data_IF_726726621194
#
_entry.id   IF_726726621194
#
_cell.length_a   1.000
_cell.length_b   1.000
_cell.length_c   1.000
_cell.angle_alpha   90.00
_cell.angle_beta   90.00
_cell.angle_gamma   90.00
#
_symmetry.space_group_name_H-M   'P 1'
#
loop_
_entity.id
_entity.type
_entity.pdbx_description
1 polymer ?
#
# COMPACT_ATOMS: atom_id res chain seq x y z
N UNK A 1 -0.20 -12.99 -13.63
CA UNK A 1 0.13 -12.73 -12.99
C UNK A 1 -0.36 -12.97 -11.57
N UNK A 2 0.37 -14.02 -10.52
CA UNK A 2 -0.51 -13.61 -8.82
C UNK A 2 -0.03 -12.46 -8.35
N UNK A 3 -1.43 -12.11 -7.60
CA UNK A 3 -1.31 -10.65 -6.52
C UNK A 3 -0.69 -11.47 -5.13
N UNK A 4 0.80 -10.92 -5.23
CA UNK A 4 1.33 -11.50 -3.93
C UNK A 4 0.92 -10.18 -2.85
N UNK A 5 1.89 -10.25 -1.24
CA UNK A 5 1.95 -9.01 -0.69
C UNK A 5 3.29 -8.41 -1.06
N UNK A 6 3.88 -9.46 -1.78
CA UNK A 6 5.29 -8.35 -1.98
C UNK A 6 5.42 -7.60 -3.41
N UNK A 7 4.63 -8.34 -4.21
CA UNK A 7 4.25 -7.41 -5.35
C UNK A 7 3.75 -6.27 -4.98
N UNK A 8 2.76 -6.20 -3.83
CA UNK A 8 1.79 -5.05 -3.42
C UNK A 8 3.05 -3.99 -2.76
N UNK A 9 3.24 -4.51 -1.87
CA UNK A 9 4.35 -3.39 -1.54
C UNK A 9 5.64 -3.28 -2.86
N UNK A 10 6.14 -3.66 -3.61
CA UNK A 10 6.56 -3.24 -4.35
C UNK A 10 6.60 -1.81 -5.17
N UNK A 11 5.50 -2.44 -5.43
CA UNK A 11 4.57 -1.89 -5.96
C UNK A 11 4.28 -0.38 -5.42
N UNK A 12 4.06 -0.20 -4.62
CA UNK A 12 3.50 0.96 -3.52
C UNK A 12 5.00 1.44 -3.07
N UNK A 13 6.18 1.32 -2.70
CA UNK A 13 7.09 1.23 -2.53
C UNK A 13 7.83 2.00 -3.53
N UNK A 14 7.71 2.02 -4.85
CA UNK A 14 8.20 2.54 -6.02
C UNK A 14 7.12 3.57 -5.95
N UNK A 15 5.92 3.31 -6.36
CA UNK A 15 5.35 4.83 -6.19
C UNK A 15 5.31 5.63 -5.48
N UNK A 16 6.02 5.59 -4.65
CA UNK A 16 5.90 7.02 -3.75
C UNK A 16 7.35 6.96 -2.90
N UNK A 17 8.95 6.64 -3.92
CA UNK A 17 10.14 6.19 -4.05
C UNK A 17 10.46 7.64 -3.87
N UNK A 18 9.77 9.16 -4.15
CA UNK A 18 9.99 10.37 -4.11
C UNK A 18 10.11 10.89 -2.43
N UNK A 19 8.70 10.32 -1.96
CA UNK A 19 8.43 11.22 -1.06
C UNK A 19 9.43 10.32 0.41
N UNK A 20 9.42 8.51 -0.13
CA UNK A 20 10.03 7.72 0.27
C UNK A 20 12.02 8.70 1.09
N UNK A 21 12.36 9.09 -0.11
CA UNK A 21 13.57 9.01 -0.46
C UNK A 21 14.06 10.76 0.16
N UNK A 22 12.97 11.50 -0.12
CA UNK A 22 13.37 12.97 0.79
C UNK A 22 12.85 12.55 2.05
N UNK A 23 12.95 11.33 2.88
CA UNK A 23 12.61 11.29 4.41
C UNK A 23 13.99 10.92 4.63
N UNK A 24 14.89 10.03 3.64
CA UNK A 24 16.39 9.49 4.17
C UNK A 24 15.88 8.45 3.63
N UNK A 25 15.12 7.86 3.09
CA UNK A 25 14.51 6.10 3.81
C UNK A 25 14.68 5.49 2.23
N UNK A 26 15.92 4.29 2.01
CA UNK A 26 15.54 3.73 1.12
C UNK A 26 14.74 3.05 0.66
N UNK A 27 13.78 2.52 -0.56
CA UNK A 27 12.86 1.48 -1.13
C UNK A 27 13.17 0.55 -0.56
N UNK A 28 14.37 0.15 -0.70
CA UNK A 28 14.81 -1.61 -0.20
C UNK A 28 14.88 -1.81 1.29
N UNK A 29 14.44 -0.87 2.17
CA UNK A 29 14.32 -1.01 3.47
C UNK A 29 13.27 -1.02 4.32
N UNK A 30 12.18 -0.35 3.55
CA UNK A 30 10.91 -0.13 4.25
C UNK A 30 10.47 -1.72 4.83
N UNK A 31 10.29 -1.57 6.22
CA UNK A 31 9.62 -2.88 6.77
C UNK A 31 8.14 -2.50 6.74
N UNK A 32 7.38 -4.45 6.89
CA UNK A 32 6.25 -4.19 7.09
C UNK A 32 5.49 -2.98 8.13
N UNK A 33 5.70 -2.89 9.20
CA UNK A 33 5.31 -2.15 10.16
C UNK A 33 4.86 -0.62 9.36
N UNK A 34 5.90 0.00 8.34
CA UNK A 34 6.11 1.23 7.74
C UNK A 34 4.49 1.92 7.42
N UNK A 35 4.51 2.99 8.10
CA UNK A 35 2.86 3.69 7.90
C UNK A 35 2.93 4.16 6.89
N UNK A 36 2.32 4.62 6.08
CA UNK A 36 2.37 5.39 5.15
C UNK A 36 2.09 7.55 5.76
N UNK A 37 1.20 6.87 6.09
CA UNK A 37 0.51 8.03 6.96
C UNK A 37 1.48 8.87 8.23
N UNK A 38 1.43 8.14 8.91
CA UNK A 38 1.83 8.32 10.67
C UNK A 38 3.28 8.73 9.99
N UNK A 39 4.14 8.23 8.66
CA UNK A 39 5.59 8.81 8.45
C UNK A 39 5.48 10.07 7.61
N UNK A 40 4.31 10.55 7.30
CA UNK A 40 3.72 12.33 6.10
C UNK A 40 4.24 11.72 4.67
N UNK A 41 3.95 10.19 4.38
CA UNK A 41 4.56 9.67 2.97
C UNK A 41 3.35 10.13 1.81
N UNK A 42 2.21 9.84 2.70
CA UNK A 42 0.53 10.39 1.94
C UNK A 42 -0.21 10.93 3.31
N UNK A 43 -1.01 12.02 3.10
CA UNK A 43 -2.14 12.71 3.58
C UNK A 43 -3.28 12.05 3.41
N UNK A 44 -4.69 12.78 4.29
CA UNK A 44 -6.13 12.25 3.87
C UNK A 44 -6.20 11.86 2.90
N UNK A 45 -5.79 12.31 1.84
CA UNK A 45 -6.35 12.53 0.47
C UNK A 45 -5.54 11.32 -0.57
N UNK A 46 -4.00 11.37 -0.27
CA UNK A 46 -3.30 10.17 -0.68
C UNK A 46 -3.31 8.87 -0.06
N UNK A 47 -4.66 8.68 0.68
CA UNK A 47 -5.05 7.09 1.08
C UNK A 47 -6.20 6.83 0.06
N UNK A 48 -6.74 8.02 -0.29
CA UNK A 48 -7.75 7.47 -1.60
C UNK A 48 -6.77 7.48 -2.99
N UNK A 49 -5.47 7.94 -3.49
CA UNK A 49 -5.18 7.54 -4.41
C UNK A 49 -4.50 6.59 -4.38
N UNK A 50 -3.41 6.08 -3.24
CA UNK A 50 -2.96 5.16 -2.90
C UNK A 50 -3.75 4.03 -3.16
N UNK A 51 -5.21 3.71 -2.84
CA UNK A 51 -6.61 2.83 -2.94
C UNK A 51 -6.46 2.47 -4.48
N UNK A 52 -6.49 3.72 -4.94
CA UNK A 52 -7.22 3.57 -6.59
C UNK A 52 -6.14 3.05 -7.52
N UNK A 53 -4.85 3.40 -7.13
CA UNK A 53 -3.66 3.00 -7.95
C UNK A 53 -3.50 1.35 -7.41
N UNK A 54 -3.62 0.95 -6.68
CA UNK A 54 -3.59 -0.29 -6.39
C UNK A 54 -4.78 -1.47 -6.86
N UNK A 55 -6.30 -1.03 -7.02
CA UNK A 55 -6.81 -1.33 -7.52
C UNK A 55 -6.95 -1.18 -8.96
N UNK A 56 -6.49 -0.45 -10.13
CA UNK A 56 -5.85 -0.19 -11.01
C UNK A 56 -4.82 -0.89 -11.64
N UNK A 57 -4.02 -0.93 -10.59
CA UNK A 57 -2.51 -1.68 -10.83
C UNK A 57 -3.20 -3.36 -11.44
N UNK A 58 -3.67 -3.84 -10.10
CA UNK A 58 -4.12 -4.90 -9.66
C UNK A 58 -5.19 -5.47 -10.22
N UNK A 59 -6.18 -4.94 -10.50
CA UNK A 59 -7.63 -5.11 -11.41
C UNK A 59 -8.38 -5.96 -10.51
N UNK A 60 -8.38 -5.18 -8.82
CA UNK A 60 -9.42 -5.60 -7.63
C UNK A 60 -10.11 -4.73 -7.31
N UNK A 61 -10.90 -5.00 -6.74
CA UNK A 61 -11.73 -4.19 -6.16
C UNK A 61 -11.78 -4.26 -4.17
N UNK A 62 -11.58 -3.27 -3.43
CA UNK A 62 -11.25 -3.47 -2.74
C UNK A 62 -11.96 -3.03 -1.58
N UNK A 63 -12.72 -3.49 -0.33
CA UNK A 63 -13.60 -3.30 0.51
C UNK A 63 -13.28 -2.44 1.67
N UNK A 64 -13.38 -1.58 1.30
CA UNK A 64 -12.60 -0.35 2.57
C UNK A 64 -13.45 -0.52 3.73
N UNK A 65 -14.69 -0.99 3.26
CA UNK A 65 -15.17 -1.36 5.00
C UNK A 65 -15.14 -2.77 5.69
N UNK A 66 -14.48 -3.17 5.09
CA UNK A 66 -13.88 -4.88 5.16
C UNK A 66 -12.28 -4.90 6.42
N UNK A 67 -11.84 -2.84 6.27
CA UNK A 67 -10.07 -3.01 6.48
C UNK A 67 -10.50 -1.91 7.83
N UNK A 68 -9.92 -2.11 9.12
CA UNK A 68 -9.66 -0.75 9.95
C UNK A 68 -8.76 -0.26 9.59
N UNK A 69 -9.19 1.22 9.32
CA UNK A 69 -8.77 2.88 8.74
C UNK A 69 -6.85 2.82 9.37
N UNK A 70 -7.20 2.38 10.75
CA UNK A 70 -4.94 2.10 10.70
C UNK A 70 -4.52 1.22 10.18
N UNK A 71 -4.99 0.43 9.91
CA UNK A 71 -4.53 -1.14 9.06
C UNK A 71 -4.11 -0.53 7.31
N UNK A 72 -5.23 0.07 7.16
CA UNK A 72 -5.04 1.16 5.43
C UNK A 72 -3.70 1.58 5.35
N UNK A 73 -3.18 1.91 6.06
CA UNK A 73 -1.58 2.82 5.73
C UNK A 73 -0.73 2.22 6.14
N UNK A 74 -1.01 0.94 6.91
CA UNK A 74 0.48 0.11 6.67
C UNK A 74 0.84 -0.75 6.20
N UNK A 75 1.98 -0.49 5.62
CA UNK A 75 2.05 -1.25 4.33
C UNK A 75 2.17 -2.43 4.18
N UNK A 76 2.45 -3.45 4.80
CA UNK A 76 2.15 -4.70 5.03
C UNK A 76 0.91 -5.48 5.54
N UNK A 77 0.20 -5.14 6.40
CA UNK A 77 -0.86 -5.50 6.25
C UNK A 77 -2.09 -4.91 4.76
N UNK A 78 -2.08 -3.60 4.61
CA UNK A 78 -2.41 -3.60 3.45
C UNK A 78 -1.95 -4.18 2.25
N UNK A 79 -0.79 -4.35 1.87
CA UNK A 79 0.06 -5.41 0.90
C UNK A 79 -0.99 -6.96 0.66
N UNK A 80 -1.09 -7.37 2.26
CA UNK A 80 -2.13 -8.92 2.56
C UNK A 80 -2.86 -8.61 2.37
N UNK A 81 -4.19 -7.51 2.38
CA UNK A 81 -5.48 -8.11 2.45
C UNK A 81 -5.49 -7.30 0.97
N UNK A 82 -4.45 -6.14 0.02
CA UNK A 82 -4.91 -6.51 -1.60
C UNK A 82 -4.78 -7.99 -2.05
N UNK A 83 -3.91 -8.37 -1.64
CA UNK A 83 -3.45 -9.94 -2.21
C UNK A 83 -4.70 -11.36 -1.68
N UNK A 84 -5.01 -11.07 -0.69
CA UNK A 84 -6.38 -12.06 -0.31
C UNK A 84 -7.23 -11.24 -0.71
N UNK A 85 -7.59 -10.04 -1.47
CA UNK A 85 -8.65 -9.72 -1.92
C UNK A 85 -8.47 -10.05 -3.68
N UNK A 86 -7.40 -10.13 -3.93
CA UNK A 86 -6.74 -10.33 -5.29
C UNK A 86 -7.44 -11.80 -5.87
N UNK A 87 -6.89 -12.79 -4.61
CA UNK A 87 -7.39 -14.07 -5.04
C UNK A 87 -8.69 -14.90 -4.69
N UNK A 88 -9.77 -13.62 -4.34
CA UNK A 88 -11.18 -14.12 -4.11
C UNK A 88 -12.21 -13.41 -4.81
N UNK A 89 -11.80 -13.10 -6.32
CA UNK A 89 -11.60 -11.97 -7.18
C UNK A 89 -12.38 -12.53 -8.49
#
# INVERSE_FOLDING_TARGET
MSVDPENVKQFLVSKYAAQINAMGLNGGEISDDFDFFLRGVIDSLGILEMISSVEDEFKVRLDLAALDAEQLTILGPFSRYVAETAQLA
#
